data_IF_452713671926
#
_entry.id   IF_452713671926
#
_cell.length_a   1.000
_cell.length_b   1.000
_cell.length_c   1.000
_cell.angle_alpha   90.00
_cell.angle_beta   90.00
_cell.angle_gamma   90.00
#
_symmetry.space_group_name_H-M   'P 1'
#
loop_
_entity.id
_entity.type
_entity.pdbx_description
1 polymer ?
#
# COMPACT_ATOMS: atom_id res chain seq x y z
N UNK A 1 -31.08 -5.00 -6.68
CA UNK A 1 -29.58 -4.56 -6.77
C UNK A 1 -29.40 -3.34 -6.35
N UNK A 2 -29.01 -3.71 -4.92
CA UNK A 2 -28.34 -1.95 -4.50
C UNK A 2 -27.17 -1.53 -5.03
N UNK A 3 -27.37 -0.18 -5.68
CA UNK A 3 -26.45 0.65 -5.92
C UNK A 3 -25.96 1.24 -5.35
N UNK A 4 -25.03 1.48 -5.32
CA UNK A 4 -23.82 2.19 -4.33
C UNK A 4 -23.24 3.32 -4.95
N UNK A 5 -24.30 4.60 -4.51
CA UNK A 5 -24.06 5.85 -5.17
C UNK A 5 -22.97 6.82 -4.83
N UNK A 6 -23.00 6.53 -3.25
CA UNK A 6 -21.75 7.21 -1.97
C UNK A 6 -20.94 6.34 -1.70
N UNK A 7 -20.06 6.65 -1.63
CA UNK A 7 -18.56 6.32 -0.46
C UNK A 7 -18.17 7.25 0.55
N UNK A 8 -17.75 6.84 1.69
CA UNK A 8 -17.17 7.69 2.90
C UNK A 8 -16.34 6.70 3.05
N UNK A 9 -14.47 7.58 2.62
CA UNK A 9 -13.79 7.39 3.30
C UNK A 9 -13.08 7.76 4.73
N UNK A 10 -12.98 7.10 5.06
CA UNK A 10 -12.26 7.09 6.64
C UNK A 10 -11.01 7.00 6.62
N UNK A 11 -10.18 8.34 6.48
CA UNK A 11 -8.66 8.36 6.72
C UNK A 11 -7.73 8.76 7.81
N UNK A 12 -6.65 8.57 8.32
CA UNK A 12 -5.91 9.07 9.07
C UNK A 12 -4.54 9.54 8.01
N UNK A 13 -3.77 10.32 8.92
CA UNK A 13 -2.44 10.99 8.39
C UNK A 13 -1.21 9.74 8.12
N UNK A 14 -1.57 8.55 8.10
CA UNK A 14 -0.63 7.88 7.82
C UNK A 14 -0.71 7.33 6.59
N UNK A 15 0.66 7.83 5.39
CA UNK A 15 0.59 7.59 4.14
C UNK A 15 0.31 6.26 3.94
N UNK A 16 0.60 4.87 4.44
CA UNK A 16 0.42 3.43 4.36
C UNK A 16 -1.01 3.12 4.50
N UNK A 17 -2.01 3.53 5.42
CA UNK A 17 -2.98 3.85 5.54
C UNK A 17 -4.13 4.20 4.66
N UNK A 18 -3.86 5.78 4.46
CA UNK A 18 -3.96 6.16 3.12
C UNK A 18 -4.53 5.21 1.64
N UNK A 19 -2.96 5.59 1.47
CA UNK A 19 -2.41 4.63 0.31
C UNK A 19 -3.94 3.26 0.27
N UNK A 20 -4.18 2.37 1.66
CA UNK A 20 -4.49 1.05 1.21
C UNK A 20 -5.94 1.28 1.11
N UNK A 21 -6.72 2.14 1.83
CA UNK A 21 -8.26 2.51 1.53
C UNK A 21 -8.62 3.15 0.45
N UNK A 22 -7.56 4.01 -0.35
CA UNK A 22 -8.19 5.24 -1.33
C UNK A 22 -7.72 3.86 -2.48
N UNK A 23 -6.81 2.83 -2.76
CA UNK A 23 -7.05 1.75 -3.83
C UNK A 23 -7.67 0.92 -3.66
N UNK A 24 -8.29 0.49 -2.80
CA UNK A 24 -9.61 0.00 -2.44
C UNK A 24 -10.61 0.41 -3.13
N UNK A 25 -11.06 2.16 -2.72
CA UNK A 25 -11.86 2.55 -3.16
C UNK A 25 -11.47 2.80 -4.66
N UNK A 26 -10.30 2.92 -5.39
CA UNK A 26 -10.46 3.41 -6.80
C UNK A 26 -10.25 1.66 -7.32
N UNK A 27 -9.96 0.58 -6.81
CA UNK A 27 -10.53 -0.54 -7.12
C UNK A 27 -11.95 -0.88 -7.69
N UNK A 28 -12.97 -0.38 -6.54
CA UNK A 28 -14.54 -0.30 -6.98
C UNK A 28 -14.80 0.58 -7.88
N UNK A 29 -13.97 1.87 -8.17
CA UNK A 29 -14.29 2.23 -9.33
C UNK A 29 -14.65 2.14 -10.71
N UNK A 30 -13.12 1.00 -10.52
CA UNK A 30 -13.66 0.51 -12.26
C UNK A 30 -14.57 -0.27 -12.49
N UNK A 31 -15.66 -0.68 -11.67
CA UNK A 31 -17.08 -1.37 -11.47
C UNK A 31 -17.97 -0.55 -11.56
N UNK A 32 -17.89 0.16 -10.47
CA UNK A 32 -19.15 1.30 -10.31
C UNK A 32 -18.80 2.54 -10.05
N UNK A 33 -20.13 3.18 -10.48
CA UNK A 33 -20.26 4.66 -10.62
C UNK A 33 -20.29 5.32 -9.26
N UNK A 34 -20.05 5.54 -8.26
CA UNK A 34 -20.43 6.53 -7.15
C UNK A 34 -19.29 7.76 -6.82
N UNK A 35 -20.08 8.67 -5.93
CA UNK A 35 -19.21 9.75 -5.38
C UNK A 35 -18.21 9.57 -3.95
N UNK A 36 -17.30 10.36 -3.88
CA UNK A 36 -16.59 9.80 -3.32
C UNK A 36 -16.40 10.81 -1.95
N UNK A 37 -16.78 10.66 -0.66
CA UNK A 37 -16.69 11.22 0.16
C UNK A 37 -15.18 11.36 1.14
N UNK A 38 -14.64 12.24 1.60
CA UNK A 38 -13.52 11.84 3.01
C UNK A 38 -14.21 12.26 4.25
N UNK A 39 -13.43 11.31 5.02
CA UNK A 39 -13.51 12.16 6.40
C UNK A 39 -12.08 12.28 6.59
N UNK A 40 -11.45 12.59 7.52
CA UNK A 40 -10.01 12.62 8.18
C UNK A 40 -10.76 13.12 9.69
N UNK A 41 -10.96 11.93 11.19
CA UNK A 41 -11.47 12.92 11.98
C UNK A 41 -9.55 12.87 12.76
N UNK A 42 -10.60 13.89 14.03
CA UNK A 42 -9.44 14.63 14.00
C UNK A 42 -8.15 13.78 15.58
N UNK A 43 -7.15 13.64 15.75
CA UNK A 43 -6.39 12.78 16.43
C UNK A 43 -6.92 12.61 17.82
N UNK A 44 -7.59 14.13 18.24
CA UNK A 44 -8.38 14.17 19.71
C UNK A 44 -9.45 13.05 19.80
N UNK A 45 -9.80 12.40 19.11
CA UNK A 45 -10.93 11.62 18.80
C UNK A 45 -10.90 10.26 18.82
N UNK A 46 -9.28 10.08 18.18
CA UNK A 46 -8.35 8.97 18.00
C UNK A 46 -8.41 7.43 19.52
N UNK A 47 -8.24 8.39 20.68
CA UNK A 47 -7.86 7.82 22.07
C UNK A 47 -9.05 7.43 22.38
N UNK A 48 -10.39 8.65 21.85
CA UNK A 48 -11.73 7.87 22.13
C UNK A 48 -12.24 6.58 21.51
N UNK A 49 -12.17 6.84 20.23
CA UNK A 49 -12.60 5.91 19.61
C UNK A 49 -11.62 4.64 20.18
N UNK A 50 -10.55 4.76 20.66
CA UNK A 50 -9.96 3.04 20.78
C UNK A 50 -10.43 2.68 22.25
N UNK A 51 -11.03 3.92 22.80
CA UNK A 51 -11.39 3.35 24.37
C UNK A 51 -12.82 2.38 24.08
N UNK A 52 -13.96 3.26 22.96
CA UNK A 52 -14.85 3.33 23.22
C UNK A 52 -15.19 1.92 22.03
N UNK A 53 -14.54 1.52 21.21
CA UNK A 53 -14.29 0.11 20.54
C UNK A 53 -14.20 -0.74 21.42
N UNK A 54 -13.06 -0.61 22.41
CA UNK A 54 -13.20 -2.02 23.42
C UNK A 54 -14.05 -2.18 24.07
N UNK A 55 -14.99 -1.18 24.72
CA UNK A 55 -15.80 -1.08 26.11
C UNK A 55 -17.41 -1.08 26.10
N UNK A 56 -17.16 -0.22 25.01
CA UNK A 56 -19.15 0.13 24.37
C UNK A 56 -18.82 0.63 23.03
N UNK A 57 -18.54 -0.95 22.17
CA UNK A 57 -18.36 -0.58 20.54
C UNK A 57 -20.18 0.27 19.97
N UNK A 58 -21.42 0.36 20.08
CA UNK A 58 -22.39 1.03 19.89
C UNK A 58 -22.08 2.55 19.86
N UNK A 59 -21.51 3.29 21.00
CA UNK A 59 -21.35 4.89 20.94
C UNK A 59 -20.03 4.87 19.92
N UNK A 60 -19.42 4.25 19.40
CA UNK A 60 -18.81 4.82 18.51
C UNK A 60 -19.56 5.63 17.34
N UNK A 61 -20.63 5.67 17.21
CA UNK A 61 -21.72 6.35 16.34
C UNK A 61 -21.67 7.49 16.54
N UNK A 62 -21.80 8.22 18.10
CA UNK A 62 -21.44 9.20 18.68
C UNK A 62 -19.58 9.72 18.16
N UNK A 63 -18.86 9.63 17.20
CA UNK A 63 -17.40 10.21 16.76
C UNK A 63 -17.70 10.99 15.54
N UNK A 64 -19.62 10.60 14.67
CA UNK A 64 -19.24 10.18 13.16
C UNK A 64 -20.10 12.22 13.45
N UNK A 65 -19.73 12.91 12.69
CA UNK A 65 -20.09 14.25 11.95
C UNK A 65 -21.78 14.36 11.37
N UNK A 66 -22.69 14.98 11.99
CA UNK A 66 -24.04 14.58 11.30
C UNK A 66 -23.93 15.49 10.10
N UNK A 67 -22.83 16.08 9.34
CA UNK A 67 -22.83 16.31 8.09
C UNK A 67 -22.92 15.34 6.98
N UNK A 68 -22.78 14.01 7.38
CA UNK A 68 -22.59 13.13 6.55
C UNK A 68 -23.99 12.36 6.44
N UNK A 69 -24.62 12.11 5.19
CA UNK A 69 -26.04 11.85 4.80
C UNK A 69 -25.86 10.83 3.72
N UNK A 70 -26.75 10.08 3.72
CA UNK A 70 -27.11 9.14 2.43
C UNK A 70 -26.04 8.80 1.80
N UNK A 71 -24.87 7.74 2.74
CA UNK A 71 -23.93 6.98 2.57
C UNK A 71 -23.92 5.59 2.30
N UNK A 72 -23.60 4.86 1.70
CA UNK A 72 -24.04 3.55 0.65
C UNK A 72 -22.85 2.45 1.59
N UNK A 73 -21.71 2.71 1.25
CA UNK A 73 -20.50 2.53 1.76
C UNK A 73 -19.29 3.44 2.51
N UNK A 74 -18.73 2.42 3.68
CA UNK A 74 -17.69 3.19 4.38
C UNK A 74 -16.38 2.56 4.37
N UNK A 75 -15.62 2.45 3.61
CA UNK A 75 -13.99 2.48 3.52
C UNK A 75 -12.85 2.93 5.18
N UNK A 76 -12.45 2.37 5.72
CA UNK A 76 -11.37 2.74 6.38
C UNK A 76 -9.77 1.53 6.55
N UNK A 77 -9.12 2.45 6.66
CA UNK A 77 -7.44 1.59 7.00
C UNK A 77 -7.12 2.04 8.24
N UNK A 78 -6.12 1.30 8.98
CA UNK A 78 -5.08 1.42 9.98
C UNK A 78 -6.34 1.62 11.24
N UNK A 79 -5.86 1.51 12.55
CA UNK A 79 -6.14 1.25 13.93
C UNK A 79 -6.47 2.62 14.37
N UNK A 80 -6.22 3.82 13.79
CA UNK A 80 -6.93 5.20 14.48
C UNK A 80 -8.10 5.03 13.88
N UNK A 81 -8.61 4.66 12.58
CA UNK A 81 -10.04 4.92 11.81
C UNK A 81 -10.68 3.98 12.49
N UNK A 82 -10.72 2.93 12.82
CA UNK A 82 -11.51 1.72 12.90
C UNK A 82 -12.66 2.03 13.50
N UNK A 83 -12.45 2.92 14.93
CA UNK A 83 -13.95 3.02 15.67
C UNK A 83 -15.15 3.80 14.80
N UNK A 84 -13.66 4.85 13.94
CA UNK A 84 -14.80 5.80 13.39
C UNK A 84 -15.53 4.67 12.19
N UNK A 85 -14.66 4.12 11.44
CA UNK A 85 -15.35 3.37 10.44
C UNK A 85 -16.59 2.59 10.66
N UNK A 86 -16.35 2.00 12.00
CA UNK A 86 -17.43 1.48 12.41
C UNK A 86 -18.27 2.29 13.21
N UNK A 87 -18.21 3.47 13.82
CA UNK A 87 -19.30 4.56 14.05
C UNK A 87 -19.80 4.84 12.71
N UNK A 88 -19.46 5.23 11.39
CA UNK A 88 -20.32 5.71 10.49
C UNK A 88 -20.61 4.69 9.52
N UNK A 89 -20.35 3.48 10.08
CA UNK A 89 -21.19 2.43 9.48
C UNK A 89 -22.71 1.90 9.89
N UNK A 90 -22.39 2.22 10.98
CA UNK A 90 -23.75 2.00 12.17
C UNK A 90 -24.91 3.47 11.88
N UNK A 91 -24.16 4.38 12.36
CA UNK A 91 -24.79 5.74 12.31
C UNK A 91 -25.27 6.15 10.71
N UNK A 92 -24.98 5.74 9.84
CA UNK A 92 -25.34 5.85 8.32
C UNK A 92 -25.94 4.98 7.71
N UNK A 93 -26.28 3.64 8.49
CA UNK A 93 -26.54 2.25 7.84
C UNK A 93 -26.11 2.11 6.72
N UNK A 94 -24.73 1.93 6.67
CA UNK A 94 -23.52 1.81 5.30
C UNK A 94 -23.42 0.56 5.39
N UNK A 95 -22.93 -0.35 4.72
CA UNK A 95 -22.31 -1.41 5.02
C UNK A 95 -20.79 -0.97 5.31
N UNK A 96 -19.94 -1.50 5.84
CA UNK A 96 -18.72 -1.63 6.17
C UNK A 96 -17.44 -2.48 5.84
N UNK A 97 -16.52 -1.41 4.96
CA UNK A 97 -15.23 -2.64 4.79
C UNK A 97 -14.01 -1.84 5.32
N UNK A 98 -13.48 -2.18 5.56
CA UNK A 98 -12.05 -1.94 6.59
C UNK A 98 -10.79 -2.66 6.10
N UNK A 99 -9.84 -2.12 6.11
CA UNK A 99 -8.58 -2.79 5.20
C UNK A 99 -8.03 -3.03 6.31
N UNK A 100 -8.01 -4.26 7.27
CA UNK A 100 -6.64 -4.63 7.90
C UNK A 100 -7.90 -5.32 9.00
N UNK A 101 -7.35 -5.18 10.45
CA UNK A 101 -7.47 -6.14 11.42
C UNK A 101 -9.36 -5.57 12.10
N UNK A 102 -10.30 -5.85 12.15
CA UNK A 102 -11.36 -5.06 12.53
C UNK A 102 -11.72 -5.54 14.12
N UNK A 103 -10.52 -6.50 14.87
CA UNK A 103 -10.36 -6.30 15.96
C UNK A 103 -11.28 -6.87 16.65
N UNK A 104 -12.39 -7.78 16.47
CA UNK A 104 -13.75 -8.09 16.83
C UNK A 104 -14.69 -8.00 16.47
N UNK A 105 -14.76 -6.70 15.69
CA UNK A 105 -15.72 -5.75 14.98
C UNK A 105 -16.56 -6.54 13.92
N UNK A 106 -15.99 -7.75 13.59
CA UNK A 106 -16.65 -8.37 12.26
C UNK A 106 -18.19 -8.59 13.07
N UNK A 107 -18.07 -8.98 14.08
CA UNK A 107 -19.03 -9.82 14.52
C UNK A 107 -20.37 -8.75 14.76
N UNK A 108 -20.53 -8.03 14.07
CA UNK A 108 -20.87 -6.50 13.87
C UNK A 108 -21.40 -6.37 12.16
N UNK A 109 -21.27 -7.71 11.61
CA UNK A 109 -21.08 -6.92 9.71
C UNK A 109 -20.24 -5.97 9.43
N UNK A 110 -18.98 -5.76 10.03
CA UNK A 110 -17.97 -4.54 9.57
C UNK A 110 -16.96 -5.65 8.71
N UNK A 111 -16.99 -5.82 7.65
CA UNK A 111 -16.39 -6.57 6.63
C UNK A 111 -14.68 -6.38 6.57
N UNK A 112 -13.88 -6.95 6.15
CA UNK A 112 -13.10 -6.46 6.24
C UNK A 112 -11.75 -7.33 5.18
N UNK A 113 -10.67 -6.94 4.34
CA UNK A 113 -9.62 -6.93 3.87
C UNK A 113 -8.26 -6.92 4.04
N UNK A 114 -7.57 -8.45 4.08
CA UNK A 114 -6.11 -8.10 4.32
C UNK A 114 -5.00 -8.93 3.92
N UNK A 115 -3.95 -8.67 4.08
CA UNK A 115 -2.98 -9.19 3.49
C UNK A 115 -2.16 -10.29 4.72
N UNK A 116 -2.60 -10.43 5.75
CA UNK A 116 -1.90 -11.75 6.73
C UNK A 116 -3.01 -13.17 6.92
N UNK A 117 -1.78 -13.98 6.28
CA UNK A 117 -2.86 -15.16 5.69
C UNK A 117 -3.56 -16.01 6.84
N UNK A 118 -2.64 -15.72 8.23
CA UNK A 118 -3.06 -16.31 9.38
C UNK A 118 -4.42 -16.05 10.09
N UNK A 119 -4.84 -14.88 9.35
CA UNK A 119 -6.57 -14.66 9.76
C UNK A 119 -7.66 -15.28 9.26
N UNK A 120 -8.05 -15.87 10.58
CA UNK A 120 -9.50 -16.59 10.04
C UNK A 120 -10.53 -15.68 10.36
N UNK A 121 -10.69 -14.54 10.10
CA UNK A 121 -11.72 -13.66 9.92
C UNK A 121 -11.37 -12.24 8.64
N UNK A 122 -12.63 -12.04 7.72
CA UNK A 122 -12.34 -11.37 6.61
C UNK A 122 -11.80 -12.21 5.71
N UNK A 123 -11.63 -11.40 4.45
CA UNK A 123 -11.01 -11.63 2.96
C UNK A 123 -9.60 -11.28 2.87
N UNK A 124 -8.91 -12.63 2.31
CA UNK A 124 -7.51 -12.23 2.27
C UNK A 124 -7.32 -12.15 0.80
N UNK A 125 -6.43 -10.85 0.86
CA UNK A 125 -5.93 -10.80 -0.43
C UNK A 125 -4.35 -10.55 -0.49
N UNK A 126 -3.49 -11.33 -1.20
CA UNK A 126 -2.13 -10.79 -1.01
C UNK A 126 -1.28 -9.72 -1.03
N UNK A 127 -2.28 -9.33 -2.12
CA UNK A 127 -1.61 -7.87 -2.51
C UNK A 127 -3.01 -7.35 -2.48
N UNK A 128 -2.86 -5.81 -1.67
CA UNK A 128 -3.96 -4.79 -1.86
C UNK A 128 -3.60 -4.22 -2.51
N UNK A 129 -4.71 -3.39 -3.57
CA UNK A 129 -4.70 -2.70 -4.85
C UNK A 129 -4.24 -0.94 -4.53
N UNK A 130 -3.22 -0.74 -5.34
CA UNK A 130 -2.58 0.81 -5.26
C UNK A 130 -3.35 1.74 -5.43
N UNK A 131 -3.42 2.79 -5.06
CA UNK A 131 -4.31 4.08 -4.98
C UNK A 131 -3.81 4.47 -6.59
N UNK A 132 -2.81 4.41 -7.41
CA UNK A 132 -2.49 4.67 -8.67
C UNK A 132 -3.30 4.09 -9.74
N UNK A 133 -3.58 4.58 -10.91
CA UNK A 133 -3.46 4.07 -12.09
C UNK A 133 -2.63 3.16 -12.70
N UNK A 134 -2.44 1.82 -12.61
CA UNK A 134 -1.39 1.19 -13.42
C UNK A 134 -1.04 1.31 -14.85
N UNK A 135 -1.94 1.94 -15.51
CA UNK A 135 -1.72 2.37 -17.05
C UNK A 135 -1.10 3.63 -17.00
N UNK A 136 -1.19 4.50 -16.34
CA UNK A 136 -0.50 5.55 -16.13
C UNK A 136 1.35 5.86 -15.86
N UNK A 137 1.04 4.02 -15.11
CA UNK A 137 2.97 4.47 -15.21
C UNK A 137 4.06 5.07 -15.69
N UNK A 138 3.62 4.54 -17.08
CA UNK A 138 4.75 4.48 -18.66
C UNK A 138 4.82 6.22 -18.61
N UNK A 139 3.31 7.01 -18.42
CA UNK A 139 3.15 8.59 -18.79
C UNK A 139 3.88 9.00 -17.82
N UNK A 140 3.67 8.77 -16.35
CA UNK A 140 4.24 9.02 -15.26
C UNK A 140 5.66 9.22 -15.41
N UNK A 141 6.23 8.17 -16.14
CA UNK A 141 7.97 8.21 -16.28
C UNK A 141 8.77 9.06 -17.44
N UNK A 142 7.77 9.40 -18.48
CA UNK A 142 7.69 10.65 -19.70
C UNK A 142 7.90 11.86 -19.22
N UNK A 143 7.17 11.89 -18.32
CA UNK A 143 7.20 13.79 -17.85
C UNK A 143 8.01 13.67 -17.08
N UNK A 144 8.30 12.39 -15.65
CA UNK A 144 9.27 12.56 -14.55
C UNK A 144 10.88 12.75 -15.80
N UNK A 145 10.84 12.06 -16.59
CA UNK A 145 12.34 11.75 -17.11
C UNK A 145 13.07 12.89 -17.98
N UNK A 146 11.64 13.34 -18.41
CA UNK A 146 12.01 14.79 -19.27
C UNK A 146 12.30 15.92 -18.53
N UNK A 147 11.59 16.27 -17.38
CA UNK A 147 12.19 16.99 -16.58
C UNK A 147 13.67 17.10 -15.43
N UNK A 148 13.61 15.61 -15.51
CA UNK A 148 15.01 15.38 -14.87
C UNK A 148 16.29 14.92 -15.69
N UNK A 149 15.85 15.54 -16.87
CA UNK A 149 16.66 15.25 -18.04
C UNK A 149 17.52 13.13 -18.13
N UNK A 150 16.75 12.61 -17.79
CA UNK A 150 17.42 10.95 -18.03
C UNK A 150 16.71 10.46 -19.46
N UNK A 151 17.82 9.56 -19.81
CA UNK A 151 17.10 8.29 -20.95
C UNK A 151 15.67 7.86 -21.35
N UNK A 152 15.49 8.13 -22.06
CA UNK A 152 13.78 7.33 -21.88
C UNK A 152 13.71 5.95 -22.54
N UNK A 153 14.81 5.29 -23.26
CA UNK A 153 14.77 4.68 -23.95
C UNK A 153 15.38 3.15 -23.17
N UNK A 154 16.09 3.69 -21.67
CA UNK A 154 16.50 2.76 -21.03
C UNK A 154 15.88 2.40 -20.25
N UNK A 155 15.77 0.97 -19.26
CA UNK A 155 15.64 1.22 -18.26
C UNK A 155 16.45 0.86 -16.85
N UNK A 156 15.55 0.87 -15.77
CA UNK A 156 16.82 0.95 -14.50
C UNK A 156 16.06 -0.23 -13.48
N UNK A 157 17.02 -0.48 -12.45
CA UNK A 157 17.00 -1.31 -11.50
C UNK A 157 16.37 0.25 -10.32
N UNK A 158 15.61 -0.96 -9.36
CA UNK A 158 14.74 0.60 -8.57
C UNK A 158 14.83 -0.52 -7.41
N UNK A 159 15.50 1.03 -5.94
CA UNK A 159 14.99 0.71 -4.97
C UNK A 159 13.98 1.83 -3.91
N UNK A 160 13.45 1.01 -3.45
CA UNK A 160 12.36 1.33 -2.66
C UNK A 160 12.99 1.30 -1.34
N UNK A 161 13.27 2.01 -0.44
CA UNK A 161 13.72 2.03 0.78
C UNK A 161 12.72 2.84 2.16
N UNK A 162 12.01 1.64 3.00
CA UNK A 162 11.21 2.44 3.93
C UNK A 162 11.96 2.54 4.82
N UNK A 163 12.46 1.70 6.15
CA UNK A 163 13.11 2.49 6.92
C UNK A 163 12.51 1.32 8.45
N UNK A 164 12.44 1.84 9.74
CA UNK A 164 12.10 1.62 11.15
C UNK A 164 10.40 1.18 11.13
N UNK A 165 9.95 0.66 9.75
CA UNK A 165 8.50 0.41 9.67
C UNK A 165 8.15 -1.17 10.37
N UNK A 166 7.14 -1.20 11.17
CA UNK A 166 6.95 -2.72 11.09
C UNK A 166 7.64 -3.71 12.26
N UNK A 167 8.23 -2.24 12.81
CA UNK A 167 9.32 -2.94 13.99
C UNK A 167 11.12 -3.51 13.71
N UNK A 168 10.90 -3.28 11.92
CA UNK A 168 11.92 -3.26 11.89
C UNK A 168 13.54 -2.71 12.48
N UNK A 169 14.56 -3.74 12.57
CA UNK A 169 15.80 -2.85 13.35
C UNK A 169 16.83 -3.39 12.33
N UNK A 170 17.19 -2.12 11.51
CA UNK A 170 18.00 -2.23 10.52
C UNK A 170 19.91 -1.81 11.42
N UNK A 171 20.49 -2.79 10.88
CA UNK A 171 22.13 -3.01 10.98
C UNK A 171 23.29 -2.49 10.15
N UNK A 172 24.43 -2.21 10.20
CA UNK A 172 25.10 -2.02 9.36
C UNK A 172 25.50 -3.33 8.37
N UNK A 173 25.49 -4.22 8.74
CA UNK A 173 25.62 -5.36 7.74
C UNK A 173 24.33 -5.43 6.75
N UNK A 174 23.18 -5.28 6.80
CA UNK A 174 21.95 -5.17 6.14
C UNK A 174 22.35 -4.41 5.04
N UNK A 175 22.58 -2.85 5.11
CA UNK A 175 23.27 -1.95 4.08
C UNK A 175 24.35 -2.36 3.64
N UNK A 176 25.46 -3.27 4.04
CA UNK A 176 26.43 -3.29 3.49
C UNK A 176 26.03 -4.28 2.30
N UNK A 177 24.97 -5.81 2.54
CA UNK A 177 24.30 -6.44 1.59
C UNK A 177 23.60 -5.77 0.51
N UNK A 178 22.79 -4.60 0.46
CA UNK A 178 22.10 -4.02 -0.35
C UNK A 178 23.36 -2.94 -0.98
N UNK A 179 24.52 -2.68 -0.36
CA UNK A 179 25.38 -1.83 -1.34
C UNK A 179 26.05 -2.68 -2.33
N UNK A 180 26.54 -4.43 -1.67
CA UNK A 180 27.09 -5.29 -2.85
C UNK A 180 26.06 -5.90 -3.56
N UNK A 181 24.51 -5.72 -3.81
CA UNK A 181 23.71 -5.39 -4.69
C UNK A 181 23.84 -4.83 -5.36
N UNK A 182 23.37 -3.41 -5.15
CA UNK A 182 23.36 -2.24 -5.72
C UNK A 182 24.86 -2.75 -7.21
N UNK A 183 25.67 -2.40 -6.29
CA UNK A 183 27.14 -2.99 -6.92
C UNK A 183 27.71 -4.03 -7.91
N UNK A 184 27.55 -5.27 -7.62
CA UNK A 184 27.27 -6.20 -8.41
C UNK A 184 26.42 -6.09 -9.03
N UNK A 185 25.01 -6.00 -9.51
CA UNK A 185 24.21 -5.39 -10.21
C UNK A 185 24.51 -4.69 -11.11
N UNK A 186 25.19 -3.13 -11.02
CA UNK A 186 25.45 -2.13 -12.37
C UNK A 186 26.77 -2.88 -12.72
N UNK A 187 27.70 -3.73 -11.86
CA UNK A 187 28.91 -3.82 -12.68
C UNK A 187 28.57 -5.44 -13.85
N UNK A 188 27.53 -5.92 -13.30
CA UNK A 188 27.22 -6.97 -14.33
C UNK A 188 26.00 -6.43 -15.64
N UNK A 189 25.33 -5.50 -15.53
CA UNK A 189 24.42 -5.39 -16.15
C UNK A 189 24.30 -3.71 -16.90
N UNK A 190 25.57 -2.86 -16.34
CA UNK A 190 25.40 -1.44 -16.57
C UNK A 190 24.40 -0.60 -16.21
N UNK A 191 23.15 -1.04 -15.66
CA UNK A 191 22.19 -0.67 -15.13
C UNK A 191 22.04 0.15 -14.11
N UNK A 192 21.66 1.37 -14.71
CA UNK A 192 21.60 2.13 -13.13
C UNK A 192 20.36 2.28 -12.22
N UNK A 193 20.60 2.70 -11.39
CA UNK A 193 19.64 2.79 -10.18
C UNK A 193 18.61 4.02 -10.07
N UNK A 194 17.28 3.94 -10.01
CA UNK A 194 16.83 4.67 -9.56
C UNK A 194 16.29 4.81 -7.61
N UNK A 195 16.68 5.98 -7.08
CA UNK A 195 16.74 5.05 -5.51
C UNK A 195 16.04 5.99 -4.86
N UNK A 196 14.95 5.58 -3.65
CA UNK A 196 14.29 5.90 -3.06
C UNK A 196 14.13 5.93 -1.77
N UNK A 197 14.51 7.14 -0.64
CA UNK A 197 14.22 6.43 0.84
C UNK A 197 12.90 7.05 1.61
N UNK A 198 12.61 7.04 2.83
CA UNK A 198 11.85 7.25 3.06
C UNK A 198 11.69 8.16 4.38
N UNK A 199 10.33 8.59 4.94
CA UNK A 199 10.46 9.30 6.47
C UNK A 199 10.61 8.44 7.15
N UNK A 200 10.92 7.33 7.28
CA UNK A 200 10.99 6.37 8.29
C UNK A 200 12.95 5.78 8.19
N UNK A 201 13.50 6.06 7.05
CA UNK A 201 14.82 5.81 6.56
C UNK A 201 15.56 6.49 7.72
N UNK A 202 16.72 5.69 8.61
CA UNK A 202 17.24 6.16 9.70
C UNK A 202 18.89 7.22 9.16
N UNK A 203 18.77 8.34 9.56
CA UNK A 203 20.11 9.68 8.72
C UNK A 203 20.77 8.47 8.69
N UNK A 204 21.77 7.59 9.62
CA UNK A 204 22.92 6.70 9.29
C UNK A 204 22.91 5.84 8.61
N UNK A 205 21.55 4.92 7.55
CA UNK A 205 21.47 4.30 6.72
C UNK A 205 21.52 4.75 5.52
N UNK A 206 20.60 6.14 5.99
CA UNK A 206 20.55 6.86 4.04
C UNK A 206 21.85 7.19 4.14
N UNK A 207 22.94 8.19 5.12
CA UNK A 207 24.25 8.36 4.64
C UNK A 207 25.33 7.36 3.99
N UNK A 208 25.32 6.20 4.51
CA UNK A 208 26.03 5.08 4.31
C UNK A 208 25.75 4.82 2.78
N UNK A 209 24.23 4.23 2.41
CA UNK A 209 23.72 4.72 1.00
C UNK A 209 24.35 5.61 -0.17
N UNK A 210 24.32 6.72 0.70
CA UNK A 210 24.98 8.01 -0.22
C UNK A 210 26.26 7.80 -0.45
N UNK A 211 27.19 7.79 0.77
CA UNK A 211 28.84 7.99 0.64
C UNK A 211 29.01 6.36 -0.66
N UNK A 212 28.56 5.52 -0.18
CA UNK A 212 29.14 4.51 -1.02
C UNK A 212 28.34 3.55 -1.96
N UNK A 213 27.49 3.91 -2.48
CA UNK A 213 26.73 3.31 -3.86
C UNK A 213 27.66 4.84 -5.02
N UNK A 214 28.54 4.00 -6.13
CA UNK A 214 29.44 4.91 -6.81
C UNK A 214 27.79 5.98 -7.81
N UNK A 215 28.35 7.04 -8.13
CA UNK A 215 27.72 7.68 -8.65
C UNK A 215 27.24 7.71 -9.93
N UNK A 216 28.30 7.01 -10.57
CA UNK A 216 27.93 6.28 -11.94
C UNK A 216 26.50 5.35 -11.98
N UNK A 217 26.65 4.71 -10.86
CA UNK A 217 25.76 3.36 -10.59
C UNK A 217 23.82 4.14 -10.27
N UNK A 218 23.90 5.58 -9.87
CA UNK A 218 22.62 6.24 -9.74
C UNK A 218 22.56 6.51 -10.87
N UNK A 219 21.17 6.47 -10.92
CA UNK A 219 20.54 7.61 -12.15
C UNK A 219 19.81 8.97 -11.53
N UNK A 220 18.83 8.73 -11.24
CA UNK A 220 18.70 9.56 -10.02
C UNK A 220 18.12 9.10 -8.43
N UNK A 221 18.16 10.16 -7.75
CA UNK A 221 17.73 9.00 -6.44
C UNK A 221 16.65 10.49 -5.37
N UNK A 222 16.21 9.83 -4.56
CA UNK A 222 15.07 10.54 -3.81
C UNK A 222 16.11 10.87 -2.44
N UNK A 223 16.55 11.78 -1.88
CA UNK A 223 16.58 11.41 -0.60
C UNK A 223 16.25 11.98 0.74
N UNK A 224 14.78 11.01 1.39
CA UNK A 224 14.06 11.89 2.09
C UNK A 224 14.53 12.88 3.33
N UNK A 225 15.88 12.11 3.96
CA UNK A 225 16.72 12.97 5.15
C UNK A 225 17.13 14.03 4.88
N UNK A 226 17.23 14.27 3.52
CA UNK A 226 17.90 15.64 2.90
C UNK A 226 16.77 16.68 2.36
N UNK A 227 15.51 16.11 2.68
CA UNK A 227 14.52 17.25 2.49
C UNK A 227 13.63 17.01 0.85
N UNK A 228 14.03 15.63 0.22
CA UNK A 228 13.36 15.68 -1.10
C UNK A 228 12.30 15.10 -0.71
N UNK A 229 11.26 15.60 -1.27
CA UNK A 229 9.84 15.44 -1.24
C UNK A 229 8.95 15.14 -2.85
N UNK A 230 9.73 15.27 -3.62
CA UNK A 230 9.30 14.74 -5.22
C UNK A 230 8.04 13.10 -4.88
N UNK A 231 7.62 13.09 -6.00
CA UNK A 231 6.82 12.14 -6.15
C UNK A 231 7.01 11.20 -6.97
N UNK A 232 7.98 10.35 -6.84
CA UNK A 232 8.82 9.27 -7.45
C UNK A 232 8.51 8.51 -7.78
N UNK A 233 7.50 7.62 -6.79
CA UNK A 233 6.84 6.36 -6.81
C UNK A 233 6.31 5.81 -8.84
N UNK A 234 5.58 6.59 -8.65
CA UNK A 234 5.06 5.78 -10.31
C UNK A 234 6.08 6.38 -10.98
N UNK A 235 6.66 7.58 -11.14
CA UNK A 235 7.66 7.55 -12.47
C UNK A 235 8.70 6.00 -12.40
N UNK A 236 9.06 5.97 -11.25
CA UNK A 236 9.96 4.84 -10.79
C UNK A 236 9.83 3.98 -11.38
N UNK A 237 8.33 3.26 -10.72
CA UNK A 237 7.67 2.25 -11.26
C UNK A 237 7.81 2.17 -12.76
N UNK A 238 7.19 3.21 -13.31
CA UNK A 238 7.03 3.64 -14.98
C UNK A 238 8.39 2.97 -16.02
N UNK A 239 9.63 3.06 -15.17
CA UNK A 239 10.89 2.93 -16.09
C UNK A 239 11.43 1.54 -15.39
N UNK A 240 11.00 0.71 -14.52
CA UNK A 240 11.49 -0.01 -13.70
C UNK A 240 11.84 -1.51 -14.22
N UNK A 241 13.31 -2.30 -14.67
CA UNK A 241 13.40 -3.44 -14.85
C UNK A 241 13.26 -4.27 -13.98
N UNK A 242 13.65 -4.22 -12.55
CA UNK A 242 13.39 -5.07 -11.51
C UNK A 242 13.00 -3.76 -10.44
N UNK A 243 12.39 -4.18 -9.18
CA UNK A 243 12.08 -3.73 -8.06
C UNK A 243 12.59 -4.20 -6.94
N UNK A 244 13.25 -3.59 -6.02
CA UNK A 244 13.11 -4.02 -5.20
C UNK A 244 13.01 -3.25 -3.64
N UNK A 245 12.59 -3.83 -2.69
CA UNK A 245 11.61 -3.00 -1.58
C UNK A 245 12.42 -3.94 -0.61
N UNK A 246 12.36 -2.55 0.65
CA UNK A 246 12.74 -3.05 1.90
C UNK A 246 11.93 -3.93 2.55
N UNK A 247 12.25 -4.74 3.67
CA UNK A 247 11.52 -5.53 4.18
C UNK A 247 10.12 -5.10 5.07
N UNK A 248 10.80 -3.54 5.66
CA UNK A 248 9.70 -3.45 6.31
C UNK A 248 8.47 -2.76 6.16
N UNK A 249 8.04 -2.20 4.40
CA UNK A 249 7.17 -1.43 3.84
C UNK A 249 6.43 -2.79 3.19
N UNK A 250 4.97 -2.59 3.38
CA UNK A 250 4.11 -3.66 3.09
C UNK A 250 3.30 -2.85 1.76
N UNK A 251 3.01 -1.38 2.11
CA UNK A 251 2.74 -0.80 1.08
C UNK A 251 3.38 -0.24 -0.12
N UNK A 252 5.14 -0.22 0.21
CA UNK A 252 5.78 -0.23 -1.22
C UNK A 252 5.86 -1.49 -2.00
N UNK A 253 5.96 -2.71 -0.87
CA UNK A 253 5.71 -4.08 -1.63
C UNK A 253 4.17 -4.45 -3.09
N UNK A 254 3.57 -3.95 -2.26
CA UNK A 254 2.41 -3.77 -3.05
C UNK A 254 2.44 -3.22 -4.57
N UNK A 255 2.85 -1.50 -3.97
CA UNK A 255 2.96 -0.92 -5.42
C UNK A 255 3.48 -1.63 -6.19
N UNK A 256 5.03 -1.73 -5.83
CA UNK A 256 5.98 -2.40 -6.56
C UNK A 256 5.67 -3.75 -7.63
N UNK A 257 4.75 -4.29 -6.62
CA UNK A 257 3.87 -5.67 -7.64
C UNK A 257 2.70 -5.41 -8.55
N UNK A 258 2.35 -4.17 -8.42
CA UNK A 258 1.73 -3.70 -9.61
C UNK A 258 2.27 -3.23 -10.82
N UNK A 259 3.14 -2.88 -10.97
CA UNK A 259 3.79 -2.24 -11.35
C UNK A 259 4.48 -3.20 -12.68
N UNK A 260 4.28 -4.80 -12.49
CA UNK A 260 4.19 -5.52 -13.43
C UNK A 260 5.60 -6.01 -13.49
N UNK A 261 6.61 -5.79 -12.85
CA UNK A 261 8.24 -5.80 -12.63
C UNK A 261 8.16 -7.05 -11.74
N UNK A 262 9.62 -7.91 -11.95
CA UNK A 262 10.19 -8.35 -11.15
C UNK A 262 10.75 -7.62 -9.88
N UNK A 263 9.87 -8.30 -8.60
CA UNK A 263 9.82 -7.53 -6.99
C UNK A 263 11.15 -8.28 -6.42
N UNK A 264 11.73 -8.17 -5.86
CA UNK A 264 12.76 -8.85 -4.35
C UNK A 264 12.80 -7.38 -3.62
N UNK A 265 13.09 -8.15 -2.17
CA UNK A 265 12.90 -7.96 -0.78
C UNK A 265 14.17 -7.61 -0.80
N UNK A 266 14.74 -6.36 0.02
CA UNK A 266 16.35 -6.33 0.60
C UNK A 266 15.54 -6.42 2.15
N UNK A 267 16.18 -7.22 2.66
CA UNK A 267 16.63 -7.13 4.32
C UNK A 267 16.19 -8.72 4.97
N UNK A 268 16.49 -8.86 5.94
CA UNK A 268 16.04 -10.24 6.50
C UNK A 268 14.87 -10.10 7.05
N UNK A 269 13.90 -11.43 6.53
CA UNK A 269 12.56 -11.30 7.62
C UNK A 269 12.76 -11.66 9.15
N UNK A 270 13.60 -12.12 10.02
CA UNK A 270 14.09 -12.34 11.19
C UNK A 270 14.21 -10.88 11.32
N UNK A 271 14.54 -9.94 10.77
CA UNK A 271 14.69 -8.12 11.84
C UNK A 271 13.16 -8.05 11.73
N UNK A 272 12.37 -8.33 11.31
CA UNK A 272 10.50 -8.06 11.42
C UNK A 272 9.85 -8.62 12.40
N UNK A 273 9.97 -7.27 13.63
CA UNK A 273 9.11 -7.63 14.83
C UNK A 273 7.64 -8.03 15.00
N UNK A 274 7.10 -7.13 13.77
CA UNK A 274 5.51 -7.38 13.69
C UNK A 274 5.64 -8.92 12.98
N UNK A 275 4.67 -9.33 13.88
CA UNK A 275 4.35 -11.04 13.26
C UNK A 275 3.21 -11.22 11.96
N UNK A 276 2.42 -10.36 11.93
CA UNK A 276 1.56 -9.91 11.03
C UNK A 276 2.32 -9.29 9.92
N UNK A 277 2.96 -8.78 9.68
CA UNK A 277 3.78 -8.23 8.75
C UNK A 277 4.79 -9.51 7.93
N UNK A 278 5.74 -9.59 8.89
CA UNK A 278 6.25 -10.96 8.77
C UNK A 278 5.39 -11.83 7.79
N UNK A 279 4.76 -12.61 8.66
CA UNK A 279 3.24 -13.39 7.52
C UNK A 279 2.56 -12.85 6.33
N UNK A 280 2.62 -11.76 6.38
CA UNK A 280 2.19 -11.05 5.30
C UNK A 280 3.20 -10.98 4.19
N UNK A 281 4.78 -10.98 4.63
CA UNK A 281 5.83 -10.81 3.43
C UNK A 281 6.08 -12.70 3.35
N UNK A 282 5.68 -13.29 4.31
CA UNK A 282 5.87 -14.50 3.42
C UNK A 282 4.73 -15.28 2.92
N UNK A 283 4.03 -15.15 2.90
CA UNK A 283 2.50 -15.07 2.43
C UNK A 283 2.78 -14.71 0.68
N UNK A 284 3.87 -13.51 0.66
CA UNK A 284 4.32 -12.93 -0.59
C UNK A 284 5.05 -14.04 -1.42
N UNK A 285 6.27 -14.56 -0.68
CA UNK A 285 6.80 -15.37 -1.37
C UNK A 285 6.00 -16.90 -1.07
N UNK A 286 5.14 -17.32 -0.61
CA UNK A 286 4.78 -18.71 -0.86
C UNK A 286 3.81 -18.49 -1.63
N UNK A 287 3.31 -17.43 -2.57
CA UNK A 287 2.05 -17.44 -3.31
C UNK A 287 3.17 -17.08 -5.08
N UNK A 288 4.39 -17.18 -5.04
CA UNK A 288 5.32 -16.92 -6.09
C UNK A 288 5.35 -15.56 -6.56
N UNK A 289 5.53 -14.36 -5.79
CA UNK A 289 4.60 -13.14 -6.71
C UNK A 289 5.84 -12.66 -6.10
N UNK A 290 6.77 -13.03 -5.06
CA UNK A 290 8.58 -12.19 -5.35
C UNK A 290 9.22 -13.01 -6.12
N UNK A 291 9.86 -12.46 -7.00
CA UNK A 291 11.03 -13.08 -7.41
C UNK A 291 11.25 -12.33 -8.88
N UNK A 292 11.52 -13.42 -10.01
CA UNK A 292 11.63 -13.40 -11.48
C UNK A 292 10.48 -13.42 -12.32
N UNK A 293 8.81 -13.98 -11.85
CA UNK A 293 7.89 -14.32 -12.50
C UNK A 293 7.06 -12.68 -12.15
N UNK A 294 7.18 -11.53 -12.48
CA UNK A 294 6.03 -10.83 -12.25
C UNK A 294 4.38 -10.91 -12.26
N UNK A 295 4.04 -10.06 -11.61
CA UNK A 295 2.42 -10.38 -11.63
C UNK A 295 1.81 -9.85 -12.79
N UNK A 296 1.20 -10.48 -13.27
CA UNK A 296 0.32 -9.81 -14.43
C UNK A 296 -0.90 -8.98 -13.39
N UNK A 297 -0.77 -7.49 -13.82
CA UNK A 297 -1.15 -6.87 -12.49
C UNK A 297 -2.60 -6.22 -12.83
N UNK A 298 -2.78 -6.09 -14.46
CA UNK A 298 -4.61 -6.08 -15.05
C UNK A 298 -5.52 -7.21 -14.55
N UNK A 299 -4.86 -8.44 -15.01
CA UNK A 299 -5.41 -9.77 -14.57
C UNK A 299 -6.08 -9.68 -13.01
N UNK A 300 -5.15 -9.51 -12.01
CA UNK A 300 -5.36 -9.48 -11.02
C UNK A 300 -6.10 -8.66 -10.09
N UNK A 301 -6.09 -7.48 -10.68
CA UNK A 301 -6.86 -6.34 -10.36
C UNK A 301 -8.51 -6.17 -10.90
N UNK A 302 -8.37 -7.03 -11.65
CA UNK A 302 -9.77 -7.31 -12.22
C UNK A 302 -10.77 -8.48 -11.09
N UNK A 303 -9.51 -9.31 -11.02
CA UNK A 303 -10.11 -10.70 -9.98
C UNK A 303 -10.23 -10.54 -8.82
N UNK A 304 -9.23 -9.37 -8.17
CA UNK A 304 -9.45 -8.61 -6.88
C UNK A 304 -10.62 -7.55 -6.60
N UNK A 305 -10.91 -7.10 -7.67
CA UNK A 305 -12.30 -5.93 -7.67
C UNK A 305 -13.60 -6.36 -7.45
N UNK A 306 -13.91 -7.95 -8.50
CA UNK A 306 -14.75 -9.09 -8.57
C UNK A 306 -14.70 -9.54 -7.24
N UNK A 307 -14.01 -9.82 -6.50
CA UNK A 307 -13.72 -10.36 -5.35
C UNK A 307 -14.49 -9.54 -4.11
N UNK A 308 -13.69 -7.92 -4.52
CA UNK A 308 -13.99 -6.71 -2.91
C UNK A 308 -15.62 -6.45 -3.60
N UNK A 309 -16.28 -6.43 -4.82
CA UNK A 309 -17.52 -6.49 -4.80
C UNK A 309 -18.51 -7.65 -4.11
N UNK A 310 -18.28 -8.90 -4.29
CA UNK A 310 -18.45 -10.02 -3.68
C UNK A 310 -18.60 -9.97 -2.00
N UNK A 311 -16.83 -9.26 -1.58
CA UNK A 311 -17.35 -8.84 0.07
C UNK A 311 -18.49 -7.83 0.93
N UNK A 312 -18.05 -7.16 -0.19
CA UNK A 312 -19.57 -5.89 0.41
C UNK A 312 -21.04 -6.31 -0.42
N UNK A 313 -21.33 -7.85 -0.69
CA UNK A 313 -22.62 -7.79 -0.88
C UNK A 313 -23.10 -7.72 -2.38
N UNK A 314 -22.09 -7.14 -3.33
CA UNK A 314 -22.56 -6.90 -5.06
C UNK A 314 -21.98 -8.21 -5.60
N UNK A 315 -23.35 -8.88 -6.29
CA UNK A 315 -22.16 -9.94 -7.09
C UNK A 315 -22.05 -8.33 -8.31
N UNK A 316 -21.39 -9.30 -9.11
CA UNK A 316 -21.27 -8.79 -10.30
C UNK A 316 -22.02 -8.98 -11.18
N UNK A 317 -22.52 -8.09 -12.04
CA UNK A 317 -23.32 -7.98 -13.25
C UNK A 317 -22.33 -8.41 -14.10
N UNK A 318 -22.25 -9.60 -14.62
CA UNK A 318 -21.39 -10.16 -16.23
C UNK A 318 -20.31 -10.95 -16.14
N UNK A 319 -20.55 -12.49 -15.57
CA UNK A 319 -20.07 -13.44 -15.86
C UNK A 319 -21.07 -14.13 -16.75
N UNK A 320 -21.60 -13.58 -18.18
CA UNK A 320 -22.05 -14.20 -19.02
C UNK A 320 -21.40 -14.88 -19.45
N UNK A 321 -21.22 -16.32 -19.28
CA UNK A 321 -20.22 -17.57 -20.26
C UNK A 321 -20.33 -16.99 -21.39
N UNK A 322 -19.11 -17.41 -22.17
CA UNK A 322 -18.84 -17.51 -23.54
C UNK A 322 -17.84 -18.45 -23.32
#
# INVERSE_FOLDING_TARGET
MMDIARVLVVLDDKSGHRSKAEGVVSALQRRLNFEVCVWSPSPRTFAMGKVLRKTVPQLCSMLVPSCFESVDLVVGSGGNTLAHTFGAMRSLEAKGLFVGSTRGLEKYALESVHSDPRRDCGHFFPVLPPKFDINALSEAWLSFAKDAELPLDVTFDVLFFGGDGSGCNWVPADVQSILELIKSSFEQTGRRWLISTSRRTPLWLERELQNNIPETAIADACWFGQGDRRRIVQPYLGAANRVFVSMDSATMMHEALFSGRPVSIVGELNRIASSSHRASVEGLFQAGLLGQDPLDPKTYLEDLTDQLLRTIGLSGAGSSKR
#
